data_IF_796273508219
#
_entry.id   IF_796273508219
#
_cell.length_a   1.000
_cell.length_b   1.000
_cell.length_c   1.000
_cell.angle_alpha   90.00
_cell.angle_beta   90.00
_cell.angle_gamma   90.00
#
_symmetry.space_group_name_H-M   'P 1'
#
loop_
_entity.id
_entity.type
_entity.pdbx_description
1 polymer ?
#
# COMPACT_ATOMS: atom_id res chain seq x y z
N UNK A 1 2.52 21.33 -25.93
CA UNK A 1 1.01 22.01 -25.46
C UNK A 1 1.00 21.89 -24.07
N UNK A 2 2.11 21.74 -23.47
CA UNK A 2 2.02 21.06 -21.50
C UNK A 2 2.86 22.92 -21.23
N UNK A 3 3.77 23.31 -21.84
CA UNK A 3 4.64 24.38 -21.27
C UNK A 3 3.34 26.04 -21.21
N UNK A 4 2.57 25.88 -21.54
CA UNK A 4 1.53 27.16 -22.16
C UNK A 4 1.08 27.53 -20.41
N UNK A 5 0.59 26.47 -19.50
CA UNK A 5 -0.32 26.40 -18.56
C UNK A 5 0.56 26.95 -17.31
N UNK A 6 1.87 26.49 -17.31
CA UNK A 6 2.69 27.28 -15.79
C UNK A 6 3.46 28.38 -16.03
N UNK A 7 2.77 29.37 -16.95
CA UNK A 7 3.56 30.81 -17.35
C UNK A 7 2.25 31.88 -16.59
N UNK A 8 1.31 31.21 -16.08
CA UNK A 8 0.01 32.11 -15.68
C UNK A 8 -0.10 32.56 -14.46
N UNK A 9 0.40 31.87 -13.45
CA UNK A 9 1.11 31.65 -12.11
C UNK A 9 2.54 32.34 -11.64
N UNK A 10 2.62 33.84 -12.36
CA UNK A 10 3.85 34.22 -11.64
C UNK A 10 3.84 35.91 -11.58
N UNK A 11 2.20 36.16 -11.75
CA UNK A 11 2.34 37.82 -11.57
C UNK A 11 0.65 38.06 -11.32
N UNK A 12 0.88 37.68 -9.80
CA UNK A 12 -0.38 38.82 -9.18
C UNK A 12 0.80 39.13 -7.30
N UNK A 13 1.40 40.30 -8.14
CA UNK A 13 2.06 41.10 -7.06
C UNK A 13 0.89 42.21 -6.28
N UNK A 14 0.08 40.73 -5.29
CA UNK A 14 -0.84 41.75 -4.34
C UNK A 14 -0.38 42.70 -3.51
N UNK A 15 -0.63 44.09 -3.67
CA UNK A 15 0.06 44.75 -2.34
C UNK A 15 -0.50 44.28 -0.75
N UNK A 16 0.38 44.78 -0.30
CA UNK A 16 0.15 44.07 0.96
C UNK A 16 -1.30 44.86 1.96
N UNK A 17 -1.75 43.91 2.89
CA UNK A 17 -2.53 44.46 3.66
C UNK A 17 -2.19 45.59 4.33
N UNK A 18 -2.99 46.66 4.67
CA UNK A 18 -2.89 47.60 5.89
C UNK A 18 -2.84 46.91 7.11
N UNK A 19 -1.99 47.81 7.92
CA UNK A 19 -2.07 46.84 9.44
C UNK A 19 -2.86 47.03 10.08
N UNK A 20 -3.44 46.22 10.62
CA UNK A 20 -4.47 46.12 11.75
C UNK A 20 -4.75 47.09 12.66
N UNK A 21 -5.51 47.69 12.98
CA UNK A 21 -5.68 48.63 14.00
C UNK A 21 -5.62 47.87 15.07
N UNK A 22 -4.37 48.86 16.42
CA UNK A 22 -4.77 47.74 17.78
C UNK A 22 -5.96 47.52 18.89
N UNK A 23 -6.02 46.44 19.70
CA UNK A 23 -6.99 46.05 19.80
C UNK A 23 -7.03 46.94 21.05
N UNK A 24 -8.32 47.37 20.67
CA UNK A 24 -8.93 48.93 21.88
C UNK A 24 -8.93 47.61 23.25
N UNK A 25 -8.94 48.64 24.25
CA UNK A 25 -8.50 48.21 26.15
C UNK A 25 -9.80 47.70 26.23
N UNK A 26 -9.51 46.56 26.94
CA UNK A 26 -10.11 45.77 27.18
C UNK A 26 -11.27 46.19 28.64
N UNK A 27 -12.35 46.62 28.45
CA UNK A 27 -12.91 46.70 30.00
C UNK A 27 -12.78 45.86 30.67
N UNK A 28 -12.44 46.00 32.19
CA UNK A 28 -12.92 44.56 32.72
C UNK A 28 -13.90 44.22 32.96
N UNK A 29 -14.22 42.75 32.78
CA UNK A 29 -15.50 42.43 32.70
C UNK A 29 -15.17 42.00 34.62
N UNK A 30 -16.36 42.23 35.16
CA UNK A 30 -16.95 41.63 36.92
C UNK A 30 -16.77 39.89 36.97
N UNK A 31 -15.25 39.74 37.48
CA UNK A 31 -15.05 38.48 37.73
C UNK A 31 -15.52 37.53 38.53
N UNK A 32 -16.63 37.41 38.28
CA UNK A 32 -17.84 36.20 38.40
C UNK A 32 -17.14 35.08 38.37
N UNK A 33 -16.68 34.40 39.04
CA UNK A 33 -15.62 32.94 38.58
C UNK A 33 -16.83 32.05 39.33
N UNK A 34 -17.54 31.38 38.07
CA UNK A 34 -18.51 30.54 38.08
C UNK A 34 -17.34 29.77 38.21
N UNK A 35 -17.63 28.71 39.30
CA UNK A 35 -16.73 27.29 39.49
C UNK A 35 -17.48 26.71 38.49
N UNK A 36 -17.14 26.11 37.37
CA UNK A 36 -17.15 25.08 36.74
C UNK A 36 -16.75 24.33 37.51
N UNK A 37 -16.95 23.79 38.48
CA UNK A 37 -16.65 22.33 38.91
C UNK A 37 -17.79 20.90 38.45
N UNK A 38 -16.50 20.48 37.33
CA UNK A 38 -17.00 19.61 36.61
C UNK A 38 -16.82 18.24 37.69
N UNK A 39 -18.64 17.71 37.70
CA UNK A 39 -18.60 16.48 38.60
C UNK A 39 -17.06 16.02 37.97
N UNK A 40 -17.04 15.66 39.63
CA UNK A 40 -15.59 14.68 39.78
C UNK A 40 -15.56 13.08 39.30
N UNK A 41 -14.68 13.51 38.22
CA UNK A 41 -14.27 12.33 37.36
C UNK A 41 -14.56 10.92 37.48
N UNK A 42 -15.56 10.45 36.70
CA UNK A 42 -15.65 9.03 36.83
C UNK A 42 -14.49 8.04 37.17
N UNK A 43 -14.60 7.06 38.13
CA UNK A 43 -13.82 6.21 38.56
C UNK A 43 -12.32 6.42 38.48
N UNK A 44 -11.15 6.02 39.47
CA UNK A 44 -10.26 5.53 39.56
C UNK A 44 -9.47 4.49 38.22
N UNK A 45 -9.11 5.42 37.01
CA UNK A 45 -9.23 4.18 35.67
C UNK A 45 -7.69 4.49 36.54
N UNK A 46 -7.23 3.06 36.37
CA UNK A 46 -5.72 2.82 36.18
C UNK A 46 -4.76 2.97 34.40
N UNK A 47 -4.26 4.23 34.29
CA UNK A 47 -4.06 4.45 33.20
C UNK A 47 -2.31 3.65 33.36
N UNK A 48 -1.91 3.29 34.35
CA UNK A 48 -0.56 2.73 33.95
C UNK A 48 -0.70 1.14 33.48
N UNK A 49 -2.06 0.55 34.08
CA UNK A 49 -2.01 -1.07 33.37
C UNK A 49 -2.48 -0.98 32.01
N UNK A 50 -3.16 0.47 31.47
CA UNK A 50 -3.82 0.84 30.16
C UNK A 50 -2.39 0.72 29.24
N UNK A 51 -1.36 1.65 29.69
CA UNK A 51 -0.54 2.10 28.83
C UNK A 51 0.42 0.95 28.71
N UNK A 52 0.50 0.01 29.65
CA UNK A 52 1.29 -1.40 29.60
C UNK A 52 0.18 -2.24 28.31
N UNK A 53 -0.97 -2.62 28.41
CA UNK A 53 -1.73 -2.88 27.50
C UNK A 53 -1.53 -2.27 26.05
N UNK A 54 -1.42 -0.81 26.06
CA UNK A 54 -0.72 -0.43 24.89
C UNK A 54 0.07 -0.93 24.03
N UNK A 55 1.47 -0.69 24.76
CA UNK A 55 2.54 -1.48 24.58
C UNK A 55 3.10 -2.31 24.15
N UNK A 56 2.29 -3.77 25.09
CA UNK A 56 1.85 -4.82 24.09
C UNK A 56 1.15 -5.55 23.02
N UNK A 57 0.31 -4.52 23.13
CA UNK A 57 -0.52 -4.61 21.49
C UNK A 57 0.09 -4.35 20.49
N UNK A 58 1.02 -3.07 20.68
CA UNK A 58 1.61 -2.18 20.06
C UNK A 58 3.06 -3.51 19.73
N UNK A 59 3.47 -3.97 20.75
CA UNK A 59 4.47 -4.73 20.39
C UNK A 59 4.01 -6.00 19.47
N UNK A 60 2.76 -6.57 19.77
CA UNK A 60 2.65 -7.79 19.27
C UNK A 60 2.20 -7.41 17.42
N UNK A 61 1.36 -6.05 17.32
CA UNK A 61 1.23 -5.68 15.63
C UNK A 61 2.43 -5.68 15.12
N UNK A 62 4.06 -4.87 15.97
CA UNK A 62 4.52 -4.59 14.86
C UNK A 62 5.72 -5.77 14.99
N UNK A 63 5.31 -7.17 15.58
CA UNK A 63 5.74 -8.47 15.29
C UNK A 63 5.14 -9.00 13.87
N UNK A 64 3.16 -8.56 13.91
CA UNK A 64 2.81 -9.04 12.52
C UNK A 64 2.99 -8.57 11.88
N UNK A 65 3.38 -6.81 11.75
CA UNK A 65 3.88 -6.49 10.52
C UNK A 65 4.99 -6.29 10.05
N UNK A 66 6.11 -6.91 10.85
CA UNK A 66 7.43 -6.91 10.50
C UNK A 66 8.13 -5.41 10.99
N UNK A 67 7.56 -4.58 11.32
CA UNK A 67 7.83 -3.72 12.12
C UNK A 67 7.17 -2.27 11.71
N UNK A 68 6.60 -2.68 10.12
CA UNK A 68 5.47 -1.74 9.58
C UNK A 68 4.43 -1.09 10.09
N UNK A 69 4.53 0.59 9.72
CA UNK A 69 2.74 0.97 10.53
C UNK A 69 1.78 -0.01 10.07
N UNK A 70 0.34 -0.09 10.53
CA UNK A 70 -0.11 -1.17 9.98
C UNK A 70 -1.48 0.27 9.22
N UNK A 71 -1.37 1.43 9.84
CA UNK A 71 -2.20 2.31 9.07
C UNK A 71 -1.50 2.68 7.72
N UNK A 72 -0.23 2.57 7.31
CA UNK A 72 0.36 2.30 6.34
C UNK A 72 0.69 1.43 5.33
N UNK A 73 0.41 0.60 5.85
CA UNK A 73 -0.01 -0.64 5.27
C UNK A 73 -1.18 -0.33 4.18
N UNK A 74 -2.55 -0.34 5.51
CA UNK A 74 -3.93 -0.34 4.96
C UNK A 74 -3.94 1.06 3.67
N UNK A 75 -3.09 2.19 3.88
CA UNK A 75 -3.41 3.48 2.64
C UNK A 75 -2.34 2.48 1.59
N UNK A 76 -1.72 2.19 1.40
CA UNK A 76 -0.68 1.81 0.60
C UNK A 76 -1.80 0.42 -0.37
N UNK A 77 -2.38 -0.13 0.25
CA UNK A 77 -3.06 -1.14 -0.56
C UNK A 77 -3.82 -0.75 -1.15
N UNK A 78 -4.87 0.36 -0.22
CA UNK A 78 -6.24 1.29 -0.61
C UNK A 78 -5.83 1.78 -1.90
N UNK A 79 -4.76 2.88 -1.51
CA UNK A 79 -4.22 3.12 -2.57
C UNK A 79 -4.31 2.32 -4.69
N UNK A 80 -3.37 1.39 -4.11
CA UNK A 80 -2.74 0.09 -4.84
C UNK A 80 -4.61 -0.09 -5.61
N UNK A 81 -5.03 -0.78 -4.64
CA UNK A 81 -6.96 -1.36 -4.96
C UNK A 81 -7.77 -0.63 -6.10
N UNK A 82 -7.43 0.68 -5.46
CA UNK A 82 -8.11 2.27 -6.10
C UNK A 82 -7.99 1.95 -7.33
N UNK A 83 -6.19 2.18 -7.68
CA UNK A 83 -6.12 2.51 -8.85
C UNK A 83 -6.23 1.59 -9.95
N UNK A 84 -5.75 0.57 -9.24
CA UNK A 84 -5.86 -0.63 -10.35
C UNK A 84 -7.40 -1.29 -10.71
N UNK A 85 -8.43 -0.75 -10.12
CA UNK A 85 -9.55 -0.64 -9.81
C UNK A 85 -10.64 0.39 -10.95
N UNK A 86 -9.74 1.56 -11.11
CA UNK A 86 -10.25 2.43 -11.90
C UNK A 86 -9.33 2.37 -13.30
N UNK A 87 -8.39 1.28 -13.47
CA UNK A 87 -7.31 1.13 -14.85
C UNK A 87 -8.32 0.25 -15.28
N UNK A 88 -9.30 0.35 -16.62
CA UNK A 88 -10.05 -0.86 -17.03
C UNK A 88 -9.11 -1.74 -18.27
N UNK A 89 -8.19 -1.28 -18.29
CA UNK A 89 -6.84 -1.83 -19.60
C UNK A 89 -5.77 -2.34 -18.72
N UNK A 90 -5.48 -1.84 -18.12
CA UNK A 90 -4.79 -2.62 -16.98
C UNK A 90 -5.29 -3.91 -16.08
N UNK A 91 -6.81 -3.71 -16.21
CA UNK A 91 -7.86 -5.15 -15.49
C UNK A 91 -7.71 -6.05 -16.42
N UNK A 92 -7.98 -5.56 -17.42
CA UNK A 92 -8.65 -6.50 -18.93
C UNK A 92 -7.20 -6.91 -19.23
N UNK A 93 -6.37 -6.66 -19.60
CA UNK A 93 -4.57 -7.19 -19.57
C UNK A 93 -4.25 -7.96 -18.73
N UNK A 94 -4.43 -8.04 -17.31
CA UNK A 94 -4.18 -8.71 -15.81
C UNK A 94 -5.04 -9.83 -16.55
N UNK A 95 -6.36 -9.67 -16.96
CA UNK A 95 -7.51 -10.57 -16.71
C UNK A 95 -6.98 -11.70 -18.18
N UNK A 96 -6.38 -11.18 -19.28
CA UNK A 96 -6.41 -11.91 -20.58
C UNK A 96 -5.10 -12.70 -19.72
N UNK A 97 -3.78 -12.47 -19.04
CA UNK A 97 -2.77 -12.87 -18.61
C UNK A 97 -2.66 -14.47 -17.92
N UNK A 98 -4.07 -14.28 -17.44
CA UNK A 98 -4.87 -15.22 -16.18
C UNK A 98 -5.35 -15.97 -16.92
N UNK A 99 -5.86 -15.82 -18.01
CA UNK A 99 -6.41 -16.85 -19.12
C UNK A 99 -5.93 -17.61 -19.98
N UNK A 100 -4.52 -16.76 -20.49
CA UNK A 100 -3.77 -17.74 -20.82
C UNK A 100 -2.62 -18.34 -20.31
N UNK A 101 -2.34 -17.80 -18.67
CA UNK A 101 -1.39 -18.33 -18.29
C UNK A 101 -2.33 -19.82 -17.42
N UNK A 102 -3.51 -19.65 -17.39
CA UNK A 102 -4.31 -20.76 -17.02
C UNK A 102 -4.58 -22.12 -17.74
N UNK A 103 -4.47 -21.38 -19.32
CA UNK A 103 -4.70 -22.91 -20.50
C UNK A 103 -3.33 -23.49 -20.56
N UNK A 104 -2.24 -22.87 -20.77
CA UNK A 104 -0.83 -23.15 -20.13
C UNK A 104 -0.57 -24.00 -19.33
N UNK A 105 -0.98 -23.84 -17.87
CA UNK A 105 -1.10 -24.43 -17.00
C UNK A 105 -1.61 -25.99 -17.14
N UNK A 106 -2.95 -25.94 -17.42
CA UNK A 106 -3.79 -27.00 -17.69
C UNK A 106 -3.07 -27.84 -18.67
N UNK A 107 -2.62 -27.95 -19.99
CA UNK A 107 -1.60 -28.28 -20.76
C UNK A 107 -0.48 -29.00 -20.06
N UNK A 108 0.27 -28.43 -19.66
CA UNK A 108 1.49 -28.39 -18.49
C UNK A 108 1.16 -29.90 -17.50
N UNK A 109 0.09 -29.87 -17.01
CA UNK A 109 -0.35 -30.93 -16.09
C UNK A 109 -1.05 -32.19 -16.83
N UNK A 110 -1.28 -31.88 -18.27
CA UNK A 110 -1.74 -33.16 -18.98
C UNK A 110 -0.48 -33.80 -19.59
N UNK A 111 0.60 -32.85 -19.80
CA UNK A 111 1.73 -33.45 -20.10
C UNK A 111 3.00 -32.63 -19.63
N UNK A 112 3.22 -32.83 -18.12
CA UNK A 112 4.65 -32.57 -17.16
C UNK A 112 5.90 -32.58 -18.13
N UNK A 113 5.97 -33.64 -18.54
CA UNK A 113 7.27 -33.53 -19.74
C UNK A 113 7.32 -32.71 -20.57
N UNK A 114 6.23 -32.02 -21.32
CA UNK A 114 6.58 -30.93 -21.97
C UNK A 114 7.10 -29.86 -21.46
N UNK A 115 8.30 -28.78 -22.02
CA UNK A 115 9.13 -27.53 -21.13
C UNK A 115 8.20 -26.55 -21.36
N UNK A 116 8.44 -26.02 -20.04
CA UNK A 116 7.33 -25.00 -19.71
C UNK A 116 7.73 -23.54 -20.44
N UNK A 117 7.57 -22.46 -20.39
CA UNK A 117 7.97 -20.97 -21.04
C UNK A 117 8.70 -20.54 -19.94
N UNK A 118 8.97 -21.17 -18.63
CA UNK A 118 10.12 -20.79 -17.65
C UNK A 118 10.78 -21.60 -17.54
N UNK A 119 10.91 -22.84 -18.03
CA UNK A 119 12.03 -23.80 -18.13
C UNK A 119 13.05 -23.41 -19.67
N UNK A 120 12.50 -23.30 -20.44
CA UNK A 120 12.52 -22.01 -21.48
C UNK A 120 13.65 -21.03 -21.69
N UNK A 121 13.02 -20.42 -20.52
CA UNK A 121 13.74 -19.02 -20.07
C UNK A 121 15.33 -19.09 -19.46
N UNK A 122 15.21 -19.99 -18.78
CA UNK A 122 16.28 -20.67 -17.76
C UNK A 122 16.19 -20.40 -16.37
N UNK A 123 16.91 -20.69 -15.66
CA UNK A 123 17.00 -20.01 -14.11
C UNK A 123 16.86 -18.80 -14.08
N UNK A 124 16.04 -17.87 -13.51
CA UNK A 124 15.97 -16.60 -13.20
C UNK A 124 17.38 -16.11 -12.40
N UNK A 125 17.94 -15.37 -13.09
CA UNK A 125 19.41 -15.22 -12.18
C UNK A 125 19.38 -14.65 -10.69
N UNK A 126 19.83 -15.16 -9.81
CA UNK A 126 19.43 -15.58 -8.73
C UNK A 126 18.29 -16.09 -7.41
N UNK A 127 17.14 -16.75 -8.52
CA UNK A 127 16.23 -17.82 -7.66
C UNK A 127 17.28 -19.29 -7.25
N UNK A 128 17.60 -19.45 -6.20
CA UNK A 128 18.22 -20.92 -6.02
C UNK A 128 17.02 -21.80 -5.50
N UNK A 129 15.40 -21.59 -5.00
CA UNK A 129 14.58 -21.66 -4.94
C UNK A 129 14.27 -23.24 -5.11
N UNK A 130 14.69 -23.18 -6.85
CA UNK A 130 14.07 -24.59 -7.06
C UNK A 130 15.16 -24.93 -8.30
N UNK A 131 16.60 -25.09 -7.81
CA UNK A 131 17.83 -25.79 -7.69
C UNK A 131 17.81 -27.03 -8.03
N UNK A 132 17.32 -27.88 -6.93
CA UNK A 132 17.40 -29.48 -7.05
C UNK A 132 16.53 -30.02 -8.41
N UNK A 133 17.32 -30.56 -9.10
CA UNK A 133 16.71 -31.28 -9.93
C UNK A 133 15.41 -31.66 -10.09
N UNK A 134 14.99 -32.45 -8.05
CA UNK A 134 14.07 -32.79 -8.42
C UNK A 134 12.67 -32.01 -8.78
N UNK A 135 12.94 -30.76 -8.65
CA UNK A 135 11.73 -29.54 -8.83
C UNK A 135 11.13 -29.92 -10.84
N UNK A 136 12.01 -30.53 -11.33
CA UNK A 136 11.67 -30.67 -12.63
C UNK A 136 10.90 -31.97 -13.00
N UNK A 137 10.94 -32.58 -12.03
CA UNK A 137 10.41 -34.25 -12.03
C UNK A 137 8.51 -33.60 -11.40
N UNK A 138 8.09 -34.68 -12.17
CA UNK A 138 6.43 -34.40 -11.66
C UNK A 138 6.06 -35.30 -10.02
N UNK A 139 5.60 -35.09 -8.66
CA UNK A 139 4.63 -33.39 -9.27
C UNK A 139 5.15 -31.92 -8.65
N UNK A 140 6.33 -32.53 -8.28
CA UNK A 140 6.97 -31.03 -7.91
C UNK A 140 6.79 -30.03 -9.18
N UNK A 141 7.36 -29.98 -10.41
CA UNK A 141 7.22 -29.43 -11.55
C UNK A 141 5.56 -28.75 -11.64
N UNK A 142 4.79 -28.95 -11.28
CA UNK A 142 3.65 -28.33 -11.58
C UNK A 142 3.33 -27.79 -10.51
N UNK A 143 3.97 -27.85 -9.16
CA UNK A 143 3.64 -26.88 -8.08
C UNK A 143 5.24 -25.90 -8.06
N UNK A 144 5.89 -25.67 -8.77
CA UNK A 144 6.73 -25.02 -9.59
C UNK A 144 6.29 -24.03 -10.47
N UNK A 145 6.02 -24.95 -11.86
CA UNK A 145 5.44 -24.31 -12.39
C UNK A 145 4.11 -23.20 -11.81
N UNK A 146 3.19 -23.72 -11.44
CA UNK A 146 1.80 -22.62 -10.93
C UNK A 146 2.37 -21.64 -9.59
N UNK A 147 3.19 -22.03 -8.83
CA UNK A 147 4.02 -21.15 -8.46
C UNK A 147 4.28 -19.34 -9.40
N UNK A 148 5.55 -20.15 -10.12
CA UNK A 148 6.23 -18.99 -10.76
C UNK A 148 4.93 -18.27 -12.23
N UNK A 149 4.20 -18.84 -12.40
CA UNK A 149 2.87 -18.17 -12.93
C UNK A 149 2.12 -17.19 -12.26
N UNK A 150 1.58 -17.72 -10.81
CA UNK A 150 1.12 -16.71 -10.15
C UNK A 150 2.29 -15.57 -9.30
N UNK A 151 3.63 -15.75 -9.15
CA UNK A 151 4.50 -14.57 -9.35
C UNK A 151 4.01 -13.58 -10.42
N UNK A 152 4.50 -14.26 -11.16
CA UNK A 152 4.58 -13.04 -12.60
C UNK A 152 3.04 -12.44 -12.60
N UNK A 153 2.13 -13.40 -12.37
CA UNK A 153 0.84 -12.21 -12.61
C UNK A 153 0.68 -11.28 -11.40
N UNK A 154 1.14 -11.40 -10.23
CA UNK A 154 1.56 -10.76 -8.71
C UNK A 154 2.69 -9.79 -9.25
N UNK A 155 3.34 -10.08 -9.76
CA UNK A 155 4.51 -8.61 -10.22
C UNK A 155 3.52 -7.96 -11.32
N UNK A 156 2.81 -8.43 -12.30
CA UNK A 156 2.61 -7.13 -13.26
C UNK A 156 1.25 -6.48 -12.31
N UNK A 157 0.71 -7.33 -11.53
CA UNK A 157 -0.04 -6.82 -10.93
C UNK A 157 -0.29 -5.26 -10.08
N UNK A 158 1.28 -5.37 -9.46
CA UNK A 158 1.30 -4.44 -8.67
C UNK A 158 2.54 -3.21 -9.55
N UNK A 159 3.02 -3.52 -10.10
CA UNK A 159 3.86 -2.96 -11.18
C UNK A 159 3.02 -2.36 -12.56
N UNK A 160 3.44 -0.65 -12.59
CA UNK A 160 2.89 -0.41 -13.66
C UNK A 160 1.58 0.37 -13.57
N UNK A 161 0.70 0.46 -12.32
CA UNK A 161 -0.29 0.45 -12.24
C UNK A 161 -1.00 2.19 -12.82
N UNK A 162 -1.62 2.59 -13.58
CA UNK A 162 -1.84 3.45 -14.32
C UNK A 162 -2.20 4.80 -13.20
N UNK A 163 -1.82 5.95 -12.63
CA UNK A 163 -2.03 7.24 -11.55
C UNK A 163 -1.33 6.78 -10.06
N UNK A 164 -0.63 5.74 -10.26
CA UNK A 164 0.09 5.29 -8.93
C UNK A 164 1.42 6.25 -8.56
N UNK A 165 1.69 6.51 -7.80
CA UNK A 165 2.60 7.81 -7.74
C UNK A 165 4.16 6.69 -7.43
N UNK A 166 5.19 7.01 -7.72
CA UNK A 166 6.26 6.17 -7.33
C UNK A 166 6.81 5.40 -6.27
N UNK A 167 6.92 6.66 -5.27
CA UNK A 167 6.97 6.11 -3.88
C UNK A 167 5.94 5.05 -2.94
N UNK A 168 4.55 4.95 -3.83
CA UNK A 168 3.67 4.37 -3.27
C UNK A 168 3.29 2.67 -4.40
N UNK A 169 4.10 2.81 -5.29
CA UNK A 169 4.46 1.27 -5.88
C UNK A 169 5.42 0.63 -4.88
N UNK A 170 6.46 0.77 -4.42
CA UNK A 170 7.43 0.04 -3.61
C UNK A 170 7.21 -0.50 -2.84
N UNK A 171 5.79 -0.17 -2.15
CA UNK A 171 5.01 -1.11 -0.52
C UNK A 171 3.88 -1.82 -0.87
N UNK A 172 3.85 -2.11 -2.20
CA UNK A 172 3.00 -3.21 -2.89
C UNK A 172 3.63 -4.10 -3.55
#
# INVERSE_FOLDING_TARGET
MAETVLKLVSDTNAPAPAPLPAPASAVPAPAHEIPLQLPAACGDVDHEGLRLFDRRVGAAIAEMTGGLSPAALALAYTDWALHLASAPGKRTELALKAMFGAREFAAHMLNPAAPTAFEAEGPVTGDERFRNPGWSRWPYSIWREGFLRTQQWWHEATCNVPGMAPHHADVV
#
